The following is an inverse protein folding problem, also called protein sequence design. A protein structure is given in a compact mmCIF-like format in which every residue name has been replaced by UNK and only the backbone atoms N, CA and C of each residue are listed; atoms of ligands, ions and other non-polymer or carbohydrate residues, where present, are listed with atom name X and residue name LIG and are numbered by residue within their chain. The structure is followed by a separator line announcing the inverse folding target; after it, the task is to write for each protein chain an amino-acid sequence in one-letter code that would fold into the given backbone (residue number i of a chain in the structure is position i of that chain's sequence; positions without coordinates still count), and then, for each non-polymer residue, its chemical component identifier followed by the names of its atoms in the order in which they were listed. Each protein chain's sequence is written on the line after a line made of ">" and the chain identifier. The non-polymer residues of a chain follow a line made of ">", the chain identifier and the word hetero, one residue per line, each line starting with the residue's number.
data_IF_712144099426
#
_entry.id   IF_712144099426
#
_cell.length_a   1.000
_cell.length_b   1.000
_cell.length_c   1.000
_cell.angle_alpha   90.00
_cell.angle_beta   90.00
_cell.angle_gamma   90.00
#
_symmetry.space_group_name_H-M   'P 1'
#
loop_
_entity.id
_entity.type
_entity.pdbx_description
1 polymer ?
#
# COMPACT_ATOMS: atom_id res chain seq x y z
N UNK A 1 62.63 -18.57 4.03
CA UNK A 1 61.12 -18.86 3.95
C UNK A 1 60.46 -17.96 4.11
N UNK A 2 59.92 -17.40 3.29
CA UNK A 2 59.32 -15.93 2.93
C UNK A 2 57.55 -16.11 3.10
N UNK A 3 56.98 -14.73 3.39
CA UNK A 3 55.35 -15.22 3.45
C UNK A 3 55.19 -13.34 2.76
N UNK A 4 55.07 -13.69 1.39
CA UNK A 4 54.41 -12.36 0.74
C UNK A 4 52.84 -12.32 1.17
N UNK A 5 52.76 -10.75 1.82
CA UNK A 5 51.39 -9.72 1.72
C UNK A 5 51.07 -9.43 0.37
N UNK A 6 50.11 -10.64 -0.17
CA UNK A 6 49.65 -10.02 -1.64
C UNK A 6 48.41 -8.92 -1.51
N UNK A 7 48.32 -7.52 -1.43
CA UNK A 7 47.80 -6.34 -1.38
C UNK A 7 46.96 -6.75 -2.79
N UNK A 8 45.79 -6.24 -2.71
CA UNK A 8 44.86 -6.50 -3.37
C UNK A 8 44.90 -5.17 -3.85
N UNK A 9 45.46 -4.45 -5.26
CA UNK A 9 45.58 -3.23 -5.68
C UNK A 9 44.11 -3.12 -6.70
N UNK A 10 43.23 -2.17 -6.27
CA UNK A 10 41.56 -2.08 -6.50
C UNK A 10 42.18 -1.39 -8.17
N UNK A 11 40.69 -2.52 -8.80
CA UNK A 11 41.33 -1.99 -10.60
C UNK A 11 40.84 -0.48 -10.47
N UNK A 12 41.38 0.23 -11.42
CA UNK A 12 41.06 1.78 -11.70
C UNK A 12 39.58 1.55 -12.29
N UNK A 13 38.79 2.80 -11.83
CA UNK A 13 37.57 2.93 -11.96
C UNK A 13 37.61 2.72 -13.80
N UNK A 14 36.91 2.14 -14.69
CA UNK A 14 36.11 2.64 -15.99
C UNK A 14 35.51 3.96 -16.07
N UNK A 15 35.45 4.18 -17.57
CA UNK A 15 34.22 5.48 -17.72
C UNK A 15 33.02 5.17 -17.32
N UNK A 16 32.37 3.63 -16.79
CA UNK A 16 31.22 3.35 -16.63
C UNK A 16 30.23 3.52 -15.66
N UNK A 17 30.67 4.53 -14.65
CA UNK A 17 30.29 4.89 -13.39
C UNK A 17 28.94 6.13 -14.08
N UNK A 18 28.20 5.90 -15.50
CA UNK A 18 27.37 6.87 -15.46
C UNK A 18 25.88 5.89 -15.06
N UNK A 19 25.62 5.31 -14.75
CA UNK A 19 24.29 3.68 -14.16
C UNK A 19 25.26 3.89 -12.79
N UNK A 20 23.90 4.59 -12.12
CA UNK A 20 23.64 4.65 -10.67
C UNK A 20 23.21 3.17 -10.90
N UNK A 21 22.70 2.64 -9.37
CA UNK A 21 22.21 1.37 -9.26
C UNK A 21 20.65 2.15 -8.83
N UNK A 22 19.46 1.08 -8.71
CA UNK A 22 18.32 1.27 -7.78
C UNK A 22 18.46 0.58 -6.65
N UNK A 23 18.18 0.72 -5.45
CA UNK A 23 18.03 -0.18 -4.56
C UNK A 23 17.04 0.08 -3.58
N UNK A 24 16.27 -1.75 -3.61
CA UNK A 24 14.63 -1.68 -2.77
C UNK A 24 15.03 -1.27 -1.31
N UNK A 25 14.23 -0.51 -0.55
CA UNK A 25 14.36 -0.02 0.24
C UNK A 25 12.73 -0.24 1.11
N UNK A 26 12.92 -0.87 2.29
CA UNK A 26 11.08 -1.46 3.10
C UNK A 26 11.51 -1.11 4.71
N UNK A 27 11.08 -1.28 5.31
CA UNK A 27 10.65 -1.49 6.36
C UNK A 27 10.84 -2.88 7.21
N UNK A 28 11.46 -2.94 8.39
CA UNK A 28 10.98 -4.28 8.74
C UNK A 28 9.90 -4.32 9.54
N UNK A 29 9.13 -5.39 9.31
CA UNK A 29 8.40 -5.87 10.38
C UNK A 29 9.34 -6.61 11.61
N UNK A 30 10.44 -6.50 11.41
CA UNK A 30 10.65 -7.52 12.37
C UNK A 30 12.14 -6.90 13.67
N UNK A 31 12.36 -6.86 14.67
CA UNK A 31 13.26 -6.22 14.98
C UNK A 31 14.53 -6.65 14.78
N UNK A 32 15.24 -6.01 13.82
CA UNK A 32 16.65 -6.43 13.55
C UNK A 32 17.75 -5.41 14.37
N UNK A 33 18.70 -6.53 14.76
CA UNK A 33 19.70 -6.31 15.39
C UNK A 33 20.79 -4.73 14.96
N UNK A 34 20.59 -4.60 13.91
CA UNK A 34 21.23 -3.04 13.21
C UNK A 34 20.07 -2.28 12.89
N UNK A 35 19.92 -1.20 12.91
CA UNK A 35 19.22 0.01 12.44
C UNK A 35 18.72 -0.28 11.20
N UNK A 36 19.67 -0.71 10.26
CA UNK A 36 19.70 -0.88 8.90
C UNK A 36 20.62 -2.04 8.50
N UNK A 37 19.94 -3.01 7.71
CA UNK A 37 20.60 -4.44 7.26
C UNK A 37 20.42 -4.10 5.39
N UNK A 38 21.48 -4.32 4.95
CA UNK A 38 21.66 -3.90 3.19
C UNK A 38 22.14 -5.14 2.28
N UNK A 39 21.84 -5.80 1.65
CA UNK A 39 22.44 -6.41 0.89
C UNK A 39 22.28 -6.55 -0.70
N UNK A 40 23.41 -7.49 -1.49
CA UNK A 40 23.12 -7.17 -2.59
C UNK A 40 21.97 -7.97 -3.23
N UNK A 41 21.23 -8.20 -4.10
CA UNK A 41 20.32 -9.00 -4.64
C UNK A 41 20.71 -9.23 -6.45
N UNK A 42 21.61 -10.31 -6.68
CA UNK A 42 22.32 -10.29 -8.02
C UNK A 42 21.41 -10.92 -8.90
N UNK A 43 20.16 -11.42 -8.59
CA UNK A 43 19.63 -12.21 -9.49
C UNK A 43 17.85 -11.37 -9.17
N UNK A 44 17.86 -10.14 -9.33
CA UNK A 44 16.95 -9.35 -9.46
C UNK A 44 17.39 -7.93 -10.73
N UNK A 45 16.09 -8.26 -11.42
CA UNK A 45 16.07 -7.26 -12.69
C UNK A 45 15.94 -5.84 -12.74
N UNK A 46 15.00 -5.07 -11.62
CA UNK A 46 14.67 -4.03 -10.56
C UNK A 46 15.61 -3.57 -9.75
N UNK A 47 16.45 -3.92 -9.09
CA UNK A 47 16.97 -3.34 -8.56
C UNK A 47 18.20 -4.13 -7.96
N UNK A 48 19.19 -3.53 -7.89
CA UNK A 48 20.68 -4.43 -7.70
C UNK A 48 20.95 -4.44 -6.16
N UNK A 49 20.64 -4.28 -5.12
CA UNK A 49 20.72 -4.36 -3.81
C UNK A 49 19.09 -3.82 -3.15
N UNK A 50 18.98 -4.73 -2.04
CA UNK A 50 18.08 -4.51 -0.94
C UNK A 50 18.31 -4.22 0.45
N UNK A 51 17.49 -3.09 0.62
CA UNK A 51 18.04 -2.59 2.45
C UNK A 51 16.55 -2.71 3.05
N UNK A 52 16.94 -2.81 4.29
CA UNK A 52 15.90 -3.12 5.32
C UNK A 52 15.94 -2.28 6.48
N UNK A 53 15.24 -1.26 7.08
CA UNK A 53 15.61 -0.47 8.03
C UNK A 53 14.56 -0.88 8.97
N UNK A 54 14.85 -0.27 10.45
CA UNK A 54 13.93 -0.38 11.66
C UNK A 54 13.17 0.91 11.75
N UNK A 55 11.95 0.96 11.68
CA UNK A 55 11.51 2.32 11.69
C UNK A 55 11.39 2.98 12.68
N UNK A 56 11.13 2.48 14.37
CA UNK A 56 11.37 2.38 15.49
C UNK A 56 13.04 3.03 16.10
N UNK A 57 13.89 2.44 15.18
CA UNK A 57 15.53 3.37 15.30
C UNK A 57 15.96 4.31 14.64
N UNK A 58 15.38 4.27 13.05
CA UNK A 58 16.07 5.24 12.28
C UNK A 58 14.49 5.60 11.33
N UNK A 59 14.98 7.18 10.67
CA UNK A 59 13.74 7.18 9.90
C UNK A 59 14.20 6.84 8.48
N UNK A 60 13.29 6.62 7.15
CA UNK A 60 13.80 6.33 5.78
C UNK A 60 14.46 7.41 5.49
N UNK A 61 14.53 8.10 5.04
CA UNK A 61 15.83 9.37 5.18
C UNK A 61 16.71 9.34 5.46
N UNK A 62 16.85 8.66 6.99
CA UNK A 62 18.23 8.25 7.63
C UNK A 62 18.68 7.18 6.87
N UNK A 63 17.69 6.10 6.71
CA UNK A 63 18.15 5.00 5.96
C UNK A 63 18.71 4.91 4.72
N UNK A 64 17.97 5.67 3.79
CA UNK A 64 18.74 6.28 2.07
C UNK A 64 19.65 6.83 2.37
N UNK A 65 19.85 7.41 3.29
CA UNK A 65 21.20 8.68 3.31
C UNK A 65 22.39 7.46 4.02
N UNK A 66 22.24 6.48 4.70
CA UNK A 66 22.92 5.58 5.37
C UNK A 66 23.60 4.42 4.26
N UNK A 67 22.55 4.54 3.63
CA UNK A 67 22.70 3.32 1.63
C UNK A 67 23.32 3.65 1.39
N UNK A 68 23.03 5.34 0.67
CA UNK A 68 24.33 5.78 -0.30
C UNK A 68 25.75 5.99 0.45
N UNK A 69 25.84 6.29 1.48
CA UNK A 69 26.90 6.38 2.59
C UNK A 69 27.59 5.02 2.21
N UNK A 70 27.12 3.86 2.75
CA UNK A 70 28.10 2.69 2.84
C UNK A 70 28.13 1.68 1.03
N UNK A 71 27.33 2.16 -0.05
CA UNK A 71 27.08 1.68 -1.27
C UNK A 71 28.29 2.51 -1.68
N UNK A 72 28.58 3.87 -1.44
CA UNK A 72 29.65 4.50 -1.92
C UNK A 72 31.29 4.42 -1.37
N UNK A 73 31.16 3.94 -0.41
CA UNK A 73 32.08 3.22 0.14
C UNK A 73 32.85 2.28 -0.51
N UNK A 74 31.80 1.26 -1.26
CA UNK A 74 32.46 0.64 -2.39
C UNK A 74 32.41 1.14 -3.79
N UNK A 75 32.28 2.45 -4.02
CA UNK A 75 32.36 3.10 -5.38
C UNK A 75 30.78 2.50 -5.86
N UNK A 76 29.98 2.21 -5.47
CA UNK A 76 28.72 2.77 -6.05
C UNK A 76 28.22 3.61 -5.81
N UNK A 77 27.47 4.23 -6.72
CA UNK A 77 26.67 4.97 -7.22
C UNK A 77 24.82 4.60 -7.03
N UNK A 78 24.04 5.42 -5.76
CA UNK A 78 22.60 5.09 -5.93
C UNK A 78 22.21 5.92 -6.72
N UNK A 79 21.65 5.69 -7.61
CA UNK A 79 20.60 6.48 -8.89
C UNK A 79 19.00 6.75 -8.10
N UNK A 80 18.20 5.59 -7.58
CA UNK A 80 17.17 5.69 -7.31
C UNK A 80 16.73 4.94 -5.73
N UNK A 81 15.86 5.30 -5.43
CA UNK A 81 15.64 4.06 -4.45
C UNK A 81 13.95 3.89 -4.46
N UNK A 82 14.01 2.51 -4.65
CA UNK A 82 12.52 1.72 -4.76
C UNK A 82 11.67 1.74 -3.53
N UNK A 83 10.90 2.63 -2.90
CA UNK A 83 10.65 2.66 -1.42
C UNK A 83 9.56 1.68 -1.35
N UNK A 84 9.52 0.76 -0.83
CA UNK A 84 8.50 -0.34 -0.43
C UNK A 84 8.36 -0.79 0.74
N UNK A 85 8.04 0.27 1.54
CA UNK A 85 6.81 0.86 2.56
C UNK A 85 5.97 1.28 1.89
N UNK A 86 5.49 2.06 0.67
CA UNK A 86 4.71 2.98 -0.07
C UNK A 86 4.48 3.96 0.66
N UNK A 87 3.54 4.71 0.81
CA UNK A 87 2.94 5.81 1.54
C UNK A 87 2.04 4.98 2.79
N UNK A 88 1.42 3.67 2.45
CA UNK A 88 0.28 2.90 3.11
C UNK A 88 0.90 2.59 4.62
N UNK A 89 0.50 2.50 5.45
CA UNK A 89 0.61 2.17 7.54
C UNK A 89 0.27 1.03 6.59
N UNK A 90 0.93 -0.07 8.09
CA UNK A 90 0.48 -1.32 8.16
C UNK A 90 -0.98 -1.20 7.93
N UNK A 91 -1.60 -1.14 8.54
CA UNK A 91 -3.39 -0.74 8.67
C UNK A 91 -3.92 -0.98 7.33
N UNK A 92 -3.07 0.16 6.47
CA UNK A 92 -4.02 0.80 5.12
C UNK A 92 -3.37 -0.29 3.79
N UNK A 93 -2.64 -1.14 4.36
CA UNK A 93 -1.96 -2.16 3.64
C UNK A 93 -2.43 -3.65 4.23
N UNK A 94 -2.90 -3.87 4.97
CA UNK A 94 -3.51 -5.30 5.55
C UNK A 94 -5.58 -5.64 5.77
N UNK A 95 -5.66 -6.36 4.80
CA UNK A 95 -6.90 -6.65 4.40
C UNK A 95 -7.38 -7.26 5.94
N UNK A 96 -8.51 -6.81 6.44
CA UNK A 96 -9.08 -6.57 7.54
C UNK A 96 -10.32 -7.71 7.62
N UNK A 97 -11.10 -8.60 7.63
CA UNK A 97 -12.83 -9.13 7.51
C UNK A 97 -13.42 -8.35 7.97
N UNK A 98 -14.20 -7.96 7.29
CA UNK A 98 -15.78 -6.92 7.26
C UNK A 98 -16.84 -8.54 7.17
N UNK A 99 -17.40 -8.04 8.53
CA UNK A 99 -18.44 -9.27 8.67
C UNK A 99 -20.15 -8.73 7.83
N UNK A 100 -20.05 -7.27 7.59
CA UNK A 100 -21.05 -6.75 7.50
C UNK A 100 -20.80 -6.73 5.71
N UNK A 101 -20.18 -7.09 5.27
CA UNK A 101 -19.43 -7.00 3.84
C UNK A 101 -19.44 -7.84 3.20
N UNK A 102 -19.47 -9.49 4.49
CA UNK A 102 -19.06 -10.55 3.57
C UNK A 102 -17.66 -11.28 3.20
N UNK A 103 -16.76 -9.97 3.48
CA UNK A 103 -15.51 -9.75 2.78
C UNK A 103 -14.41 -9.16 3.59
N UNK A 104 -13.42 -8.56 2.80
CA UNK A 104 -12.43 -7.96 3.46
C UNK A 104 -11.85 -6.54 3.20
N UNK A 105 -11.72 -5.83 3.88
CA UNK A 105 -11.34 -4.46 4.02
C UNK A 105 -9.80 -3.94 4.23
N UNK A 106 -9.37 -2.94 3.64
CA UNK A 106 -7.79 -2.12 4.59
C UNK A 106 -8.68 -1.34 5.31
N UNK A 107 -8.02 -0.23 6.16
CA UNK A 107 -8.07 0.76 6.96
C UNK A 107 -7.90 1.55 5.60
N UNK A 108 -8.86 2.80 5.49
CA UNK A 108 -9.02 4.15 4.68
C UNK A 108 -7.44 4.82 4.62
N UNK A 109 -6.96 5.27 3.81
CA UNK A 109 -6.27 6.45 3.48
C UNK A 109 -7.15 7.16 3.50
N UNK A 110 -7.29 8.43 4.09
CA UNK A 110 -7.76 9.65 4.25
C UNK A 110 -6.89 11.00 3.99
N UNK A 111 -7.65 12.04 3.89
CA UNK A 111 -6.87 13.39 3.72
C UNK A 111 -7.29 13.82 5.27
N UNK A 112 -6.05 14.71 5.84
CA UNK A 112 -6.17 15.39 7.15
C UNK A 112 -6.86 16.89 6.87
N UNK A 113 -7.75 16.75 5.82
CA UNK A 113 -9.11 17.95 5.69
C UNK A 113 -10.24 17.47 5.83
N UNK A 114 -10.83 17.92 6.43
CA UNK A 114 -12.08 17.57 6.76
C UNK A 114 -13.49 17.79 5.87
N UNK A 115 -14.74 17.57 5.42
CA UNK A 115 -16.06 17.64 4.44
C UNK A 115 -16.30 19.19 4.26
N UNK A 116 -16.36 19.56 4.21
CA UNK A 116 -16.47 20.90 3.19
C UNK A 116 -18.32 21.67 2.82
N UNK A 117 -19.26 20.68 3.36
CA UNK A 117 -20.27 20.53 2.76
C UNK A 117 -20.90 21.95 3.50
N UNK A 118 -21.86 22.61 3.06
CA UNK A 118 -22.62 23.91 3.73
C UNK A 118 -24.21 23.27 4.02
N UNK A 119 -24.60 22.08 3.83
CA UNK A 119 -25.34 21.09 4.28
C UNK A 119 -25.37 20.50 5.68
N UNK A 120 -24.52 20.57 5.92
CA UNK A 120 -23.45 20.08 7.43
C UNK A 120 -23.64 21.03 8.51
N UNK A 121 -23.84 20.57 9.68
CA UNK A 121 -23.11 21.69 10.54
C UNK A 121 -21.31 21.16 10.80
N UNK A 122 -20.88 22.29 11.31
CA UNK A 122 -19.24 22.30 11.51
C UNK A 122 -19.18 20.57 12.26
N UNK A 123 -19.60 20.26 13.24
CA UNK A 123 -19.46 19.19 14.22
C UNK A 123 -19.88 18.05 13.21
N UNK A 124 -20.32 18.01 12.23
CA UNK A 124 -21.02 16.74 11.10
C UNK A 124 -19.58 17.01 9.95
N UNK A 125 -19.46 18.11 9.77
CA UNK A 125 -18.03 17.68 8.74
C UNK A 125 -16.50 17.53 9.19
N UNK A 126 -16.49 17.97 10.34
CA UNK A 126 -15.12 17.79 11.34
C UNK A 126 -15.24 16.03 11.43
N UNK A 127 -16.19 15.42 11.74
CA UNK A 127 -16.38 13.87 11.75
C UNK A 127 -16.23 12.70 10.34
N UNK A 128 -16.03 14.08 9.15
CA UNK A 128 -16.17 13.24 7.86
C UNK A 128 -14.71 13.61 6.93
N UNK A 129 -13.78 12.37 6.32
CA UNK A 129 -12.98 12.98 5.44
C UNK A 129 -13.30 13.43 4.05
N UNK A 130 -12.30 14.70 3.65
CA UNK A 130 -12.69 15.24 2.23
C UNK A 130 -12.04 14.29 1.17
N UNK A 131 -11.45 13.31 1.40
CA UNK A 131 -11.39 12.21 0.53
C UNK A 131 -11.09 11.09 1.57
N UNK A 132 -11.26 9.94 0.86
CA UNK A 132 -10.77 8.86 1.60
C UNK A 132 -10.59 7.29 0.46
N UNK A 133 -9.71 6.43 0.75
CA UNK A 133 -9.58 5.60 -0.07
C UNK A 133 -9.80 3.82 0.44
N UNK A 134 -9.41 3.24 -0.28
CA UNK A 134 -9.65 1.52 1.05
C UNK A 134 -9.65 0.58 -0.60
N UNK A 135 -8.41 -0.53 -0.12
CA UNK A 135 -8.89 -2.00 -0.90
C UNK A 135 -10.10 -2.35 -0.70
N UNK A 136 -11.06 -3.36 -1.35
CA UNK A 136 -12.33 -3.90 -0.76
C UNK A 136 -12.42 -5.39 -1.36
N UNK A 137 -12.50 -6.15 -0.84
CA UNK A 137 -12.63 -7.52 -1.40
C UNK A 137 -13.77 -8.04 -1.15
N UNK A 138 -14.01 -8.58 -2.31
CA UNK A 138 -16.04 -8.82 -2.13
C UNK A 138 -16.14 -10.85 -2.44
N UNK A 139 -15.89 -11.36 -1.46
CA UNK A 139 -15.66 -12.53 -1.51
C UNK A 139 -16.56 -13.62 -0.78
N UNK A 140 -17.68 -13.34 -0.37
CA UNK A 140 -18.80 -14.10 0.09
C UNK A 140 -19.03 -15.30 -0.74
N UNK A 141 -18.77 -16.69 0.10
CA UNK A 141 -19.18 -18.07 -0.75
C UNK A 141 -18.32 -17.97 -2.03
N UNK A 142 -17.01 -17.42 -1.92
CA UNK A 142 -16.45 -17.28 -3.20
C UNK A 142 -16.50 -18.45 -4.40
N UNK A 143 -16.44 -19.68 -4.04
CA UNK A 143 -16.83 -20.89 -4.91
C UNK A 143 -18.48 -20.73 -5.48
N UNK A 144 -19.56 -19.82 -5.28
CA UNK A 144 -20.82 -19.38 -6.11
C UNK A 144 -20.73 -18.44 -6.48
N UNK A 145 -19.76 -17.38 -5.79
CA UNK A 145 -19.89 -15.75 -6.55
C UNK A 145 -19.05 -15.42 -6.66
N UNK A 146 -17.84 -16.07 -6.87
CA UNK A 146 -16.24 -15.27 -7.55
C UNK A 146 -15.94 -14.52 -5.67
N UNK A 147 -14.53 -14.21 -6.75
CA UNK A 147 -13.83 -13.07 -5.33
C UNK A 147 -13.52 -11.99 -6.79
N UNK A 148 -13.46 -10.50 -6.19
CA UNK A 148 -13.25 -9.29 -6.95
C UNK A 148 -12.67 -8.02 -5.56
N UNK A 149 -12.26 -8.41 -6.47
CA UNK A 149 -10.89 -6.90 -5.63
C UNK A 149 -11.59 -5.81 -6.45
N UNK A 150 -11.91 -4.62 -5.17
CA UNK A 150 -12.40 -3.27 -5.72
C UNK A 150 -11.87 -1.90 -5.00
N UNK A 151 -11.49 -0.96 -5.11
CA UNK A 151 -10.84 0.09 -4.72
C UNK A 151 -12.63 0.67 -4.17
N UNK A 152 -12.81 1.31 -3.29
CA UNK A 152 -13.34 2.17 -2.53
C UNK A 152 -12.70 3.58 -2.54
N UNK A 153 -13.77 4.52 -3.12
CA UNK A 153 -13.27 5.97 -3.13
C UNK A 153 -14.72 6.26 -2.76
N UNK A 154 -14.12 7.30 -1.22
CA UNK A 154 -14.76 8.13 -0.51
C UNK A 154 -14.83 9.43 -0.57
N UNK A 155 -15.78 10.01 -1.61
CA UNK A 155 -15.61 11.72 -1.62
C UNK A 155 -16.96 12.18 -1.89
N UNK A 156 -17.00 13.96 -0.99
CA UNK A 156 -18.35 14.55 -0.56
C UNK A 156 -19.61 14.36 -1.51
N UNK A 157 -20.80 14.43 -0.67
CA UNK A 157 -21.79 14.05 -2.03
C UNK A 157 -22.41 15.53 -2.20
N UNK A 158 -22.04 16.50 -1.90
CA UNK A 158 -22.59 17.84 -2.03
C UNK A 158 -21.38 18.97 -2.41
N UNK A 159 -22.05 20.00 -2.11
CA UNK A 159 -20.94 21.33 -2.47
C UNK A 159 -20.59 22.36 -1.29
N UNK A 160 -19.88 22.75 -0.91
CA UNK A 160 -19.31 23.72 -0.17
C UNK A 160 -18.51 24.93 -0.57
N UNK A 161 -19.34 26.09 0.17
CA UNK A 161 -18.70 27.42 -0.43
C UNK A 161 -16.85 27.47 0.47
N UNK A 162 -16.27 27.57 -0.80
CA UNK A 162 -14.78 28.15 -0.17
C UNK A 162 -14.44 29.50 -0.85
N UNK A 163 -13.52 29.82 0.59
CA UNK A 163 -12.98 31.31 0.31
C UNK A 163 -12.13 30.86 -0.28
N UNK A 164 -10.50 31.67 -1.74
CA UNK A 164 -9.73 31.60 -2.17
C UNK A 164 -8.78 30.66 -1.22
N UNK A 165 -8.56 31.35 0.17
CA UNK A 165 -7.60 30.23 1.03
C UNK A 165 -7.74 29.00 1.33
N UNK A 166 -9.04 28.83 1.72
CA UNK A 166 -9.23 27.53 2.10
C UNK A 166 -9.39 26.85 0.43
N UNK A 167 -9.39 27.14 -0.73
CA UNK A 167 -9.56 26.57 -1.84
C UNK A 167 -8.16 26.17 -2.16
N UNK A 168 -7.16 27.02 -1.57
CA UNK A 168 -5.74 26.27 -1.91
C UNK A 168 -5.34 25.20 -1.61
N UNK A 169 -5.85 25.60 0.29
CA UNK A 169 -5.60 24.16 0.98
C UNK A 169 -6.15 22.97 0.57
N UNK A 170 -7.29 23.16 0.00
CA UNK A 170 -8.31 21.92 -0.72
C UNK A 170 -7.49 21.60 -1.69
N UNK A 171 -6.88 22.28 -2.60
CA UNK A 171 -5.94 21.43 -3.69
C UNK A 171 -4.44 21.33 -3.31
N UNK A 172 -4.00 21.36 -1.95
CA UNK A 172 -2.96 20.81 -1.82
C UNK A 172 -3.09 19.62 -1.14
N UNK A 173 -4.44 19.64 -0.25
CA UNK A 173 -4.84 17.96 0.22
C UNK A 173 -4.96 17.42 -0.89
N UNK A 174 -6.21 17.51 -1.73
CA UNK A 174 -5.85 16.61 -2.98
C UNK A 174 -4.86 16.35 -3.42
N UNK A 175 -3.77 17.31 -3.69
CA UNK A 175 -2.32 17.14 -4.53
C UNK A 175 -1.42 15.52 -3.63
N UNK A 176 -1.40 15.99 -2.36
CA UNK A 176 -0.75 15.48 -1.35
C UNK A 176 -1.48 13.47 -1.35
N UNK A 177 -2.99 13.19 -1.89
CA UNK A 177 -3.61 12.46 -1.32
C UNK A 177 -3.86 11.35 -3.27
N UNK A 178 -3.17 12.10 -4.06
CA UNK A 178 -3.30 11.42 -4.89
C UNK A 178 -1.65 10.60 -4.86
N UNK A 179 -0.93 10.84 -4.30
CA UNK A 179 0.57 9.20 -3.95
C UNK A 179 -0.32 8.44 -3.60
N UNK A 180 -0.54 8.46 -2.19
CA UNK A 180 -1.46 7.20 -1.25
C UNK A 180 -2.59 6.77 -2.23
N UNK A 181 -3.51 7.50 -2.96
CA UNK A 181 -4.69 6.83 -3.36
C UNK A 181 -3.45 5.71 -5.05
N UNK A 182 -2.42 6.17 -5.15
CA UNK A 182 -1.93 5.47 -6.34
C UNK A 182 -1.19 4.37 -5.65
N UNK A 183 -0.95 4.31 -4.59
CA UNK A 183 -0.34 3.09 -4.01
C UNK A 183 -1.70 2.40 -3.23
N UNK A 184 -2.93 2.96 -2.72
CA UNK A 184 -4.08 2.40 -3.09
C UNK A 184 -4.26 0.93 -3.82
N UNK A 185 -4.20 1.67 -5.41
CA UNK A 185 -4.63 1.33 -6.67
C UNK A 185 -3.47 -0.24 -6.70
N UNK A 186 -2.08 -0.03 -6.48
CA UNK A 186 -1.16 -0.92 -6.97
C UNK A 186 -1.32 -1.85 -5.77
N UNK A 187 -1.70 -1.84 -4.54
CA UNK A 187 -1.80 -3.52 -3.52
C UNK A 187 -3.26 -3.66 -4.17
N UNK A 188 -4.69 -2.46 -4.83
CA UNK A 188 -5.63 -3.38 -4.82
C UNK A 188 -5.46 -4.54 -6.59
N UNK A 189 -4.16 -3.84 -7.49
CA UNK A 189 -3.78 -4.50 -8.47
C UNK A 189 -3.41 -5.94 -7.91
N UNK A 190 -2.32 -5.91 -7.29
CA UNK A 190 -1.77 -6.95 -6.45
C UNK A 190 -2.53 -7.79 -6.06
N UNK A 191 -3.42 -7.36 -5.19
CA UNK A 191 -4.74 -8.30 -4.42
C UNK A 191 -5.54 -8.93 -5.97
N UNK A 192 -6.00 -8.36 -7.34
CA UNK A 192 -6.68 -8.45 -8.14
C UNK A 192 -6.32 -9.79 -8.70
N UNK A 193 -4.84 -10.45 -8.57
CA UNK A 193 -4.39 -11.25 -9.21
C UNK A 193 -5.29 -12.82 -8.80
N UNK A 194 -5.44 -12.85 -7.79
CA UNK A 194 -6.19 -13.61 -6.80
C UNK A 194 -8.12 -14.21 -7.21
N UNK A 195 -8.55 -12.75 -8.29
CA UNK A 195 -9.86 -13.02 -8.78
C UNK A 195 -10.18 -13.74 -9.60
N UNK A 196 -11.60 -13.98 -9.41
CA UNK A 196 -12.11 -15.22 -10.13
C UNK A 196 -13.71 -15.00 -10.54
N UNK A 197 -14.33 -15.60 -11.33
CA UNK A 197 -15.67 -16.19 -11.14
C UNK A 197 -16.66 -16.93 -10.84
N UNK A 198 -16.98 -16.85 -10.18
CA UNK A 198 -17.50 -18.44 -8.95
C UNK A 198 -18.70 -18.57 -10.22
N UNK A 199 -19.01 -19.95 -9.63
CA UNK A 199 -19.99 -21.03 -10.44
C UNK A 199 -21.18 -20.74 -10.73
N UNK A 200 -21.46 -21.18 -11.91
CA UNK A 200 -23.01 -20.35 -11.60
C UNK A 200 -24.36 -21.15 -11.20
N UNK A 201 -23.68 -22.89 -11.55
CA UNK A 201 -24.45 -23.88 -11.06
C UNK A 201 -24.34 -23.57 -9.66
N UNK A 202 -23.13 -23.43 -8.62
CA UNK A 202 -22.99 -23.30 -7.31
C UNK A 202 -23.95 -22.30 -6.57
N UNK A 203 -23.71 -20.97 -7.67
CA UNK A 203 -24.49 -19.92 -7.67
C UNK A 203 -26.46 -20.20 -7.71
N UNK A 204 -26.67 -21.06 -8.22
CA UNK A 204 -28.23 -22.15 -8.48
C UNK A 204 -28.37 -22.05 -7.06
N UNK A 205 -27.70 -23.88 -6.80
CA UNK A 205 -27.89 -24.34 -5.72
C UNK A 205 -28.03 -23.39 -4.05
N UNK A 206 -27.21 -22.81 -3.84
CA UNK A 206 -27.03 -21.39 -2.83
C UNK A 206 -28.24 -20.79 -2.84
N UNK A 207 -29.20 -20.12 -4.11
CA UNK A 207 -30.07 -19.36 -4.07
C UNK A 207 -31.50 -20.28 -4.23
N UNK A 208 -31.55 -21.27 -4.30
CA UNK A 208 -32.35 -22.18 -4.19
C UNK A 208 -32.61 -23.14 -2.25
N UNK A 209 -31.33 -22.89 -2.25
CA UNK A 209 -31.75 -23.28 -0.74
C UNK A 209 -31.59 -22.10 0.13
N UNK A 210 -31.51 -21.08 -0.24
CA UNK A 210 -31.83 -20.00 0.45
C UNK A 210 -33.46 -19.43 0.82
N UNK A 211 -34.18 -19.84 -0.38
CA UNK A 211 -35.58 -19.31 -1.03
C UNK A 211 -36.12 -20.41 -0.03
N UNK A 212 -35.43 -21.38 -0.39
CA UNK A 212 -36.74 -22.88 0.77
C UNK A 212 -36.31 -22.51 2.21
N UNK A 213 -35.18 -22.19 2.40
CA UNK A 213 -34.94 -21.99 3.86
C UNK A 213 -36.20 -20.30 3.93
N UNK A 214 -36.30 -19.35 4.00
CA UNK A 214 -36.85 -18.00 3.62
C UNK A 214 -38.63 -18.70 3.85
N UNK A 215 -39.06 -19.86 2.43
CA UNK A 215 -40.46 -20.44 2.66
C UNK A 215 -40.93 -20.88 4.06
N UNK A 216 -39.72 -21.63 4.41
CA UNK A 216 -40.05 -22.25 5.48
C UNK A 216 -40.41 -21.97 7.11
N UNK A 217 -39.74 -20.80 6.85
CA UNK A 217 -39.64 -19.67 7.86
C UNK A 217 -41.19 -18.84 8.07
N UNK A 218 -41.30 -18.06 7.09
CA UNK A 218 -42.63 -17.64 6.50
C UNK A 218 -43.96 -18.35 6.42
N UNK A 219 -43.59 -19.62 6.15
CA UNK A 219 -45.16 -20.75 6.20
C UNK A 219 -45.41 -21.10 7.88
N UNK A 220 -43.85 -21.64 8.37
CA UNK A 220 -44.19 -21.88 9.90
C UNK A 220 -44.48 -21.11 10.72
N UNK A 221 -44.61 -19.84 10.16
CA UNK A 221 -44.69 -18.83 11.22
C UNK A 221 -46.37 -18.13 10.77
N UNK A 222 -47.30 -18.81 9.94
CA UNK A 222 -48.67 -18.64 9.55
C UNK A 222 -49.19 -19.57 10.57
#
# INVERSE_FOLDING_TARGET
>A
MSNSAMTATAPSTPEDQRTGVTVAIGASSVRTAQPLDLWATPDMDDYAYEAVYSPDRISLVDAEARVRTQLAEFGVQVAAFLNEDGPLTAEQSTLTPDDSLGGWMTAPVETELRDIDDHCTPDENETLPFLAAKVVVIGYRQQAYGRRTQVWLDYGRTTGSLTPAKAREVLAAMASFCADFEAVIELAEREAIADFEGDPEIAAADREAEDRRIRAVTEGRA
#
